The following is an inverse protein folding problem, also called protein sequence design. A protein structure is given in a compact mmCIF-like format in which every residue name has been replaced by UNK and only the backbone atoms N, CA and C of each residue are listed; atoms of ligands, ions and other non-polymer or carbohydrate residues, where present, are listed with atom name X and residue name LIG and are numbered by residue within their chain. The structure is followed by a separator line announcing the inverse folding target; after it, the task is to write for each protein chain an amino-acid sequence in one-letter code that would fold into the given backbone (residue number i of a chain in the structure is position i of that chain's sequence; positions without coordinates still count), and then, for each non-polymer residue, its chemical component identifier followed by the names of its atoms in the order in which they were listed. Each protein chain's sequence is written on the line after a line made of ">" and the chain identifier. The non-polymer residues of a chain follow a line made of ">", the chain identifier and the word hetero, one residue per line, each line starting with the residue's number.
data_IF_287858350930
#
_entry.id   IF_287858350930
#
_cell.length_a   1.000
_cell.length_b   1.000
_cell.length_c   1.000
_cell.angle_alpha   90.00
_cell.angle_beta   90.00
_cell.angle_gamma   90.00
#
_symmetry.space_group_name_H-M   'P 1'
#
loop_
_entity.id
_entity.type
_entity.pdbx_description
1 polymer ?
#
# COMPACT_ATOMS: atom_id res chain seq x y z
N UNK A 1 -17.50 10.38 -5.94
CA UNK A 1 -16.15 9.84 -5.31
C UNK A 1 -16.42 10.19 -3.91
N UNK A 2 -15.75 9.29 -3.28
CA UNK A 2 -15.41 9.13 -2.05
C UNK A 2 -14.51 9.36 -0.92
N UNK A 3 -13.55 10.10 -1.24
CA UNK A 3 -11.82 10.47 -0.42
C UNK A 3 -12.05 11.55 -0.06
N UNK A 4 -12.78 12.98 -0.60
CA UNK A 4 -12.79 14.33 -0.23
C UNK A 4 -11.45 14.75 -0.65
N UNK A 5 -11.70 16.01 -1.42
CA UNK A 5 -10.62 17.03 -2.06
C UNK A 5 -9.45 16.02 -2.72
N UNK A 6 -10.47 15.27 -3.86
CA UNK A 6 -9.90 14.83 -4.66
C UNK A 6 -8.60 13.53 -4.04
N UNK A 7 -8.68 13.11 -3.07
CA UNK A 7 -8.00 11.98 -2.05
C UNK A 7 -6.66 12.43 -1.72
N UNK A 8 -6.68 13.43 -1.24
CA UNK A 8 -5.46 14.43 -0.68
C UNK A 8 -5.35 14.37 1.20
N UNK A 9 -6.13 13.33 1.22
CA UNK A 9 -6.29 13.06 2.52
C UNK A 9 -6.01 11.28 3.35
N UNK A 10 -5.78 11.29 1.80
CA UNK A 10 -5.57 9.34 1.94
C UNK A 10 -4.17 9.54 1.90
N UNK A 11 -3.87 8.25 2.69
CA UNK A 11 -2.13 7.58 3.25
C UNK A 11 -1.77 7.33 1.61
N UNK A 12 -0.70 7.50 1.74
CA UNK A 12 0.48 7.02 0.18
C UNK A 12 -0.16 5.62 0.06
N UNK A 13 -0.03 5.64 -1.52
CA UNK A 13 -0.50 4.03 -2.26
C UNK A 13 1.12 3.19 -1.48
N UNK A 14 1.18 1.98 -1.42
CA UNK A 14 2.19 1.31 -1.59
C UNK A 14 2.99 1.31 -2.80
N UNK A 15 2.67 1.39 -3.83
CA UNK A 15 3.53 1.88 -5.26
C UNK A 15 3.80 3.26 -5.73
N UNK A 16 4.60 3.66 -5.39
CA UNK A 16 4.95 5.30 -5.97
C UNK A 16 5.44 5.37 -7.28
N UNK A 17 5.24 6.68 -7.90
CA UNK A 17 5.86 6.97 -9.25
C UNK A 17 7.02 6.12 -9.67
N UNK A 18 8.31 5.98 -8.52
CA UNK A 18 9.31 5.53 -9.09
C UNK A 18 9.11 3.92 -9.27
N UNK A 19 9.49 3.34 -10.68
CA UNK A 19 9.37 2.17 -10.44
C UNK A 19 11.08 1.53 -9.61
N UNK A 20 10.50 0.70 -8.56
CA UNK A 20 10.83 -0.60 -7.87
C UNK A 20 11.02 0.29 -6.27
N UNK A 21 10.38 1.65 -6.10
CA UNK A 21 10.37 2.02 -5.10
C UNK A 21 9.01 2.03 -4.55
N UNK A 22 8.82 1.30 -3.32
CA UNK A 22 7.53 0.49 -2.75
C UNK A 22 7.50 1.08 -1.18
N UNK A 23 6.68 1.73 -0.52
CA UNK A 23 6.01 2.54 0.78
C UNK A 23 5.33 1.25 1.55
N UNK A 24 6.22 0.96 2.87
CA UNK A 24 5.14 0.00 3.86
C UNK A 24 4.87 0.69 5.03
N UNK A 25 3.96 0.09 5.74
CA UNK A 25 3.94 0.65 7.30
C UNK A 25 2.65 1.49 7.59
N UNK A 26 2.49 2.43 8.40
CA UNK A 26 1.19 2.84 9.12
C UNK A 26 0.98 4.38 8.27
N UNK A 27 1.94 4.83 7.59
CA UNK A 27 1.80 6.02 6.97
C UNK A 27 1.35 5.63 5.02
N UNK A 28 1.16 4.60 5.10
CA UNK A 28 0.91 3.86 3.66
C UNK A 28 -0.35 3.27 4.02
N UNK A 29 -0.84 3.19 2.68
CA UNK A 29 -2.68 2.28 2.16
C UNK A 29 -2.00 1.14 3.11
N UNK A 30 -2.95 0.21 3.53
CA UNK A 30 -4.74 0.77 4.13
C UNK A 30 -4.44 2.09 5.22
N UNK A 31 -3.31 1.87 6.02
CA UNK A 31 -3.15 2.95 6.63
C UNK A 31 -2.48 3.30 8.60
N UNK A 32 -2.89 3.65 9.15
CA UNK A 32 -2.26 3.39 10.86
C UNK A 32 -2.77 2.43 11.35
N UNK A 33 -1.93 1.97 12.21
CA UNK A 33 -1.82 1.09 13.46
C UNK A 33 -1.75 -0.24 13.11
N UNK A 34 -1.04 -1.23 13.97
CA UNK A 34 -0.21 -2.46 13.71
C UNK A 34 -1.11 -3.75 12.90
N UNK A 35 -1.97 -3.39 12.88
CA UNK A 35 -2.88 -4.68 12.00
C UNK A 35 -2.68 -4.13 10.69
N UNK A 36 -2.85 -2.93 10.20
CA UNK A 36 -2.52 -2.09 8.94
C UNK A 36 -0.86 -1.86 8.59
N UNK A 37 -0.37 -1.47 9.15
CA UNK A 37 0.90 -1.87 8.53
C UNK A 37 1.82 -3.08 8.76
N UNK A 38 1.24 -4.21 9.36
CA UNK A 38 1.21 -5.74 8.71
C UNK A 38 0.48 -5.89 7.57
N UNK A 39 -0.25 -5.51 7.53
CA UNK A 39 -1.10 -5.93 5.94
C UNK A 39 -0.09 -5.03 4.65
N UNK A 40 -0.05 -4.12 4.84
CA UNK A 40 1.10 -3.13 4.12
C UNK A 40 2.44 -3.49 3.80
N UNK A 41 2.96 -4.25 4.97
CA UNK A 41 4.05 -5.30 4.77
C UNK A 41 4.05 -6.60 3.74
N UNK A 42 2.73 -7.05 4.14
CA UNK A 42 2.42 -8.48 3.77
C UNK A 42 1.94 -7.84 2.35
N UNK A 43 1.41 -6.71 1.83
CA UNK A 43 1.22 -5.67 0.06
C UNK A 43 2.55 -5.84 -0.25
N UNK A 44 3.13 -5.19 0.16
CA UNK A 44 4.72 -4.96 -0.36
C UNK A 44 5.70 -6.33 -0.89
N UNK A 45 6.06 -6.97 0.44
CA UNK A 45 6.33 -8.20 0.01
C UNK A 45 5.77 -9.28 -1.10
N UNK A 46 4.25 -9.31 -1.12
CA UNK A 46 3.88 -10.00 -2.12
C UNK A 46 4.31 -9.39 -3.81
N UNK A 47 3.87 -7.76 -3.52
CA UNK A 47 4.01 -7.34 -4.83
C UNK A 47 5.80 -7.33 -5.57
N UNK A 48 6.91 -7.74 -4.32
CA UNK A 48 8.49 -7.51 -4.54
C UNK A 48 8.46 -9.28 -5.33
N UNK A 49 7.46 -10.29 -4.81
CA UNK A 49 8.24 -11.56 -5.18
C UNK A 49 7.20 -11.96 -6.32
N UNK A 50 6.32 -11.19 -6.76
CA UNK A 50 4.99 -11.66 -7.59
C UNK A 50 4.89 -10.52 -9.19
N UNK A 51 5.70 -9.46 -8.31
CA UNK A 51 5.24 -8.38 -9.54
C UNK A 51 3.82 -7.80 -9.12
N UNK A 52 3.11 -7.50 -10.38
CA UNK A 52 1.76 -7.25 -11.30
C UNK A 52 0.62 -8.30 -11.05
N UNK A 53 1.32 -9.20 -10.81
CA UNK A 53 0.52 -10.67 -10.71
C UNK A 53 -0.35 -10.75 -9.12
N UNK A 54 0.72 -10.04 -8.27
CA UNK A 54 -0.11 -9.86 -6.72
C UNK A 54 -1.68 -10.00 -6.68
N UNK A 55 -2.54 -10.92 -5.84
CA UNK A 55 -3.40 -10.61 -5.37
C UNK A 55 -4.12 -11.07 -4.22
N UNK A 56 -2.92 -10.61 -3.30
CA UNK A 56 -3.04 -11.04 -1.71
C UNK A 56 -3.14 -12.60 -1.15
N UNK A 57 -3.46 -12.90 -0.20
CA UNK A 57 -2.94 -14.43 0.40
C UNK A 57 -5.01 -14.60 0.03
N UNK A 58 -5.28 -15.85 -0.23
CA UNK A 58 -5.84 -16.62 -1.17
C UNK A 58 -6.80 -16.68 0.79
#
# INVERSE_FOLDING_TARGET
>A
ALAGAGGAFLHAANRTRLPGLLLAGGWSHPGGGLAHAGMSGALVAGTVVEGDAFRGSQ
#
